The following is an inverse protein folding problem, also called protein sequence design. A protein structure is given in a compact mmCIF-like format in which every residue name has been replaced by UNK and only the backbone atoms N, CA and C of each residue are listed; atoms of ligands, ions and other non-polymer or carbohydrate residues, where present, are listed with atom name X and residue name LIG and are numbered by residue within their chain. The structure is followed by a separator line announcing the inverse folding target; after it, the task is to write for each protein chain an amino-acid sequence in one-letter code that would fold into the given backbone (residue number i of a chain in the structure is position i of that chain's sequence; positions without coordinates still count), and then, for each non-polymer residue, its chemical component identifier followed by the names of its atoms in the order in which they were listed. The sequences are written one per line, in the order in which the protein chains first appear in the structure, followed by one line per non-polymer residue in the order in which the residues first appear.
data_IF_776164150118
#
_entry.id   IF_776164150118
#
_cell.length_a   1.000
_cell.length_b   1.000
_cell.length_c   1.000
_cell.angle_alpha   90.00
_cell.angle_beta   90.00
_cell.angle_gamma   90.00
#
_symmetry.space_group_name_H-M   'P 1'
#
loop_
_entity.id
_entity.type
_entity.pdbx_description
1 polymer ?
#
# COMPACT_ATOMS: atom_id res chain seq x y z
N UNK A 1 -17.11 -29.53 -1.13
CA UNK A 1 -16.52 -27.84 -1.68
C UNK A 1 -17.27 -28.03 -2.55
N UNK A 2 -18.21 -26.84 -3.01
CA UNK A 2 -18.09 -26.53 -4.21
C UNK A 2 -18.00 -25.55 -4.72
N UNK A 3 -17.16 -25.75 -6.30
CA UNK A 3 -16.52 -24.68 -6.92
C UNK A 3 -17.47 -23.46 -7.88
N UNK A 4 -17.38 -22.22 -7.35
CA UNK A 4 -18.29 -21.63 -8.67
C UNK A 4 -17.29 -20.60 -9.34
N UNK A 5 -17.92 -20.13 -10.60
CA UNK A 5 -16.94 -18.71 -11.17
C UNK A 5 -16.92 -17.90 -10.78
N UNK A 6 -18.15 -17.29 -9.31
CA UNK A 6 -18.41 -16.43 -9.01
C UNK A 6 -17.94 -16.26 -7.50
N UNK A 7 -17.52 -17.18 -6.95
CA UNK A 7 -16.71 -17.65 -5.56
C UNK A 7 -15.70 -16.56 -4.67
N UNK A 8 -15.53 -15.65 -5.28
CA UNK A 8 -14.63 -14.06 -4.96
C UNK A 8 -14.49 -14.26 -3.50
N UNK A 9 -16.04 -13.73 -3.16
CA UNK A 9 -16.15 -13.09 -1.90
C UNK A 9 -16.46 -14.29 -0.85
N UNK A 10 -16.88 -15.58 -1.24
CA UNK A 10 -16.38 -16.60 -0.66
C UNK A 10 -15.32 -16.89 -0.08
N UNK A 11 -14.08 -16.80 -1.27
CA UNK A 11 -13.03 -16.70 -0.66
C UNK A 11 -12.70 -16.24 0.01
N UNK A 12 -12.60 -14.67 -0.17
CA UNK A 12 -11.91 -13.68 0.57
C UNK A 12 -12.51 -13.82 2.39
N UNK A 13 -13.68 -14.23 2.78
CA UNK A 13 -14.26 -14.60 3.97
C UNK A 13 -14.06 -15.59 4.55
N UNK A 14 -13.77 -16.85 3.86
CA UNK A 14 -13.24 -17.82 4.27
C UNK A 14 -11.38 -17.92 4.61
N UNK A 15 -10.62 -17.09 4.05
CA UNK A 15 -9.44 -16.75 4.42
C UNK A 15 -9.15 -15.75 5.19
N UNK A 16 -9.90 -15.23 6.05
CA UNK A 16 -10.04 -14.04 7.03
C UNK A 16 -9.79 -14.55 8.53
N UNK A 17 -8.51 -14.28 9.10
CA UNK A 17 -8.72 -14.68 11.02
C UNK A 17 -9.14 -13.30 11.70
N UNK A 18 -8.48 -12.32 11.81
CA UNK A 18 -8.56 -11.36 12.86
C UNK A 18 -9.04 -10.11 12.28
N UNK A 19 -9.04 -9.88 11.19
CA UNK A 19 -9.75 -8.96 9.63
C UNK A 19 -11.09 -9.08 10.29
N UNK A 20 -11.50 -7.97 10.15
CA UNK A 20 -12.99 -7.04 10.52
C UNK A 20 -13.58 -7.14 9.44
N UNK A 21 -12.85 -6.89 8.18
CA UNK A 21 -13.54 -7.11 6.75
C UNK A 21 -13.06 -7.80 5.30
N UNK A 22 -13.79 -8.37 4.79
CA UNK A 22 -13.22 -8.63 3.65
C UNK A 22 -12.75 -7.89 2.84
N UNK A 23 -11.26 -8.01 1.94
CA UNK A 23 -10.86 -7.56 0.78
C UNK A 23 -10.75 -8.31 -0.19
N UNK A 24 -11.39 -7.00 -1.07
CA UNK A 24 -11.21 -7.68 -2.32
C UNK A 24 -11.59 -6.39 -3.81
N UNK A 25 -11.05 -7.07 -5.10
CA UNK A 25 -10.85 -5.85 -6.07
C UNK A 25 -10.71 -6.27 -7.25
N UNK A 26 -11.31 -5.47 -7.95
CA UNK A 26 -10.80 -5.94 -9.73
C UNK A 26 -11.21 -4.71 -10.24
N UNK A 27 -9.91 -4.89 -11.63
CA UNK A 27 -10.29 -3.72 -11.92
C UNK A 27 -10.13 -4.36 -13.72
N UNK A 28 -11.10 -4.11 -14.29
CA UNK A 28 -11.07 -4.20 -16.02
C UNK A 28 -10.28 -3.56 -16.49
N UNK A 29 -9.45 -4.05 -17.50
CA UNK A 29 -8.88 -2.98 -18.59
C UNK A 29 -9.05 -3.32 -20.05
N UNK A 30 -9.28 -2.17 -21.11
CA UNK A 30 -9.20 -1.72 -22.05
C UNK A 30 -8.82 -0.96 -22.62
N UNK A 31 -7.77 -1.28 -23.55
CA UNK A 31 -6.51 -0.91 -24.49
C UNK A 31 -6.36 -1.10 -25.54
N UNK A 32 -6.97 -0.63 -26.91
CA UNK A 32 -6.90 -0.92 -28.07
C UNK A 32 -8.14 -2.00 -28.37
N UNK A 33 -7.06 -3.36 -28.91
CA UNK A 33 -8.66 -4.13 -28.79
C UNK A 33 -8.47 -5.19 -27.96
N UNK A 34 -7.21 -4.89 -26.87
CA UNK A 34 -7.17 -5.86 -25.89
C UNK A 34 -8.22 -5.28 -24.51
N UNK A 35 -8.46 -6.54 -23.90
CA UNK A 35 -9.84 -6.48 -22.92
C UNK A 35 -9.54 -7.67 -21.84
N UNK A 36 -9.06 -7.17 -20.52
CA UNK A 36 -8.71 -8.30 -19.66
C UNK A 36 -9.01 -7.93 -18.29
N UNK A 37 -9.36 -8.63 -17.11
CA UNK A 37 -9.73 -8.50 -15.93
C UNK A 37 -8.63 -8.64 -15.05
N UNK A 38 -8.27 -8.21 -14.11
CA UNK A 38 -7.26 -8.53 -12.48
C UNK A 38 -7.80 -8.19 -11.60
N UNK A 39 -8.43 -9.45 -10.83
CA UNK A 39 -9.01 -9.60 -9.63
C UNK A 39 -8.26 -10.56 -8.52
N UNK A 40 -8.16 -9.73 -7.05
CA UNK A 40 -7.56 -10.10 -5.97
C UNK A 40 -8.51 -10.16 -4.42
N UNK A 41 -7.84 -10.84 -3.94
CA UNK A 41 -8.79 -11.05 -2.72
C UNK A 41 -6.90 -11.04 -1.30
N UNK A 42 -7.04 -10.47 -0.02
CA UNK A 42 -6.07 -10.40 0.97
C UNK A 42 -6.70 -10.26 1.79
N UNK A 43 -6.25 -11.31 2.95
CA UNK A 43 -6.06 -11.08 4.39
C UNK A 43 -5.17 -10.80 4.80
N UNK A 44 -4.86 -10.05 6.20
CA UNK A 44 -3.82 -9.70 7.36
C UNK A 44 -4.38 -8.34 7.76
N UNK A 45 -4.26 -8.29 9.10
CA UNK A 45 -4.70 -7.14 9.61
C UNK A 45 -3.15 -7.04 10.94
N UNK A 46 -2.74 -8.08 11.32
CA UNK A 46 -1.44 -8.06 12.41
C UNK A 46 -0.64 -9.06 12.17
N UNK A 47 0.56 -8.85 12.81
CA UNK A 47 1.78 -9.40 12.07
C UNK A 47 2.72 -8.87 10.79
N UNK A 48 2.22 -7.90 10.13
CA UNK A 48 2.30 -7.03 9.07
C UNK A 48 3.31 -5.97 9.29
N UNK A 49 4.58 -6.35 8.70
CA UNK A 49 5.71 -5.42 8.31
C UNK A 49 6.25 -5.93 6.81
N UNK A 50 6.79 -4.78 6.43
CA UNK A 50 7.41 -5.39 5.34
C UNK A 50 8.45 -6.12 5.31
N UNK A 51 8.42 -6.51 3.84
CA UNK A 51 9.91 -7.84 3.50
C UNK A 51 8.79 -8.79 3.58
N UNK A 52 7.71 -8.99 3.20
CA UNK A 52 6.22 -10.01 3.41
C UNK A 52 6.35 -10.51 4.82
N UNK A 53 5.23 -9.88 5.13
CA UNK A 53 4.37 -10.14 6.63
C UNK A 53 3.05 -10.40 6.54
N UNK A 54 2.29 -11.18 7.49
CA UNK A 54 0.97 -12.03 7.67
C UNK A 54 0.24 -11.73 6.75
N UNK A 55 0.46 -11.79 5.25
CA UNK A 55 -0.62 -11.62 4.29
C UNK A 55 -0.29 -12.40 3.18
N UNK A 56 -1.52 -13.03 3.21
CA UNK A 56 -2.44 -13.81 2.02
C UNK A 56 -2.84 -13.08 1.33
N UNK A 57 -2.23 -12.93 -0.58
CA UNK A 57 -3.24 -12.08 -1.20
C UNK A 57 -2.98 -13.56 -2.32
N UNK A 58 -4.19 -13.44 -3.09
CA UNK A 58 -4.62 -14.08 -4.17
C UNK A 58 -5.27 -13.28 -5.63
N UNK A 59 -4.27 -13.46 -6.64
CA UNK A 59 -4.26 -12.34 -7.51
C UNK A 59 -4.76 -13.70 -8.55
N UNK A 60 -6.11 -12.82 -9.92
CA UNK A 60 -6.26 -13.72 -10.59
C UNK A 60 -6.51 -12.79 -12.42
N UNK A 61 -6.09 -13.20 -13.28
CA UNK A 61 -6.59 -12.54 -14.62
C UNK A 61 -6.88 -13.64 -15.57
N UNK A 62 -7.79 -13.09 -16.58
CA UNK A 62 -7.98 -13.65 -17.81
C UNK A 62 -6.80 -13.62 -18.84
N UNK A 63 -6.20 -12.19 -18.48
CA UNK A 63 -5.25 -11.94 -20.10
C UNK A 63 -3.94 -13.18 -20.29
N UNK A 64 -3.76 -13.31 -21.61
CA UNK A 64 -3.00 -13.58 -21.87
C UNK A 64 -1.80 -12.93 -21.81
N UNK A 65 -0.68 -13.54 -20.78
CA UNK A 65 0.62 -12.77 -20.56
C UNK A 65 1.64 -13.48 -20.39
N UNK A 66 3.07 -13.23 -20.73
CA UNK A 66 4.11 -14.01 -21.36
C UNK A 66 4.37 -14.24 -19.36
N UNK A 67 4.60 -15.42 -19.14
CA UNK A 67 5.17 -15.64 -17.71
C UNK A 67 6.03 -15.02 -17.11
N UNK A 68 7.20 -14.59 -17.66
CA UNK A 68 8.60 -13.68 -17.22
C UNK A 68 8.02 -12.44 -17.00
N UNK A 69 6.92 -11.87 -18.14
CA UNK A 69 6.27 -11.00 -17.07
C UNK A 69 5.59 -10.70 -16.35
N UNK A 70 4.75 -11.61 -16.39
CA UNK A 70 4.01 -11.68 -15.17
C UNK A 70 4.91 -11.48 -13.65
N UNK A 71 5.62 -12.36 -13.97
CA UNK A 71 6.70 -12.63 -12.36
C UNK A 71 7.09 -11.02 -12.11
N UNK A 72 8.01 -10.56 -13.12
CA UNK A 72 8.48 -9.03 -13.38
C UNK A 72 7.03 -8.02 -12.38
N UNK A 73 6.19 -8.33 -13.38
CA UNK A 73 4.98 -7.18 -13.13
C UNK A 73 4.82 -7.40 -11.57
N UNK A 74 4.27 -8.72 -10.94
CA UNK A 74 3.75 -9.10 -9.87
C UNK A 74 5.20 -8.81 -8.67
N UNK A 75 6.02 -8.88 -9.11
CA UNK A 75 7.35 -7.68 -7.81
C UNK A 75 7.25 -6.54 -7.97
N UNK A 76 6.68 -6.40 -9.01
CA UNK A 76 6.99 -4.51 -8.63
C UNK A 76 5.64 -4.15 -8.24
N UNK A 77 4.29 -4.31 -8.20
CA UNK A 77 3.25 -4.79 -7.68
C UNK A 77 3.38 -4.28 -6.24
N UNK A 78 3.88 -5.41 -5.76
CA UNK A 78 4.22 -5.80 -4.47
C UNK A 78 5.11 -5.08 -3.75
N UNK A 79 6.18 -4.54 -4.50
CA UNK A 79 6.80 -3.56 -3.98
C UNK A 79 6.69 -1.93 -3.65
N UNK A 80 5.46 -1.65 -4.24
CA UNK A 80 4.85 -0.53 -4.03
C UNK A 80 3.50 -0.52 -3.64
N UNK A 81 3.04 -1.72 -2.81
CA UNK A 81 1.82 -1.90 -2.36
C UNK A 81 1.79 -2.87 -0.85
N UNK A 82 2.16 -4.23 -1.36
CA UNK A 82 2.29 -4.78 0.35
C UNK A 82 3.52 -4.97 1.00
N UNK A 83 4.60 -4.72 0.45
CA UNK A 83 5.99 -4.37 1.14
C UNK A 83 6.16 -2.34 1.71
N UNK A 84 4.71 -2.10 1.52
CA UNK A 84 5.20 -0.62 1.73
C UNK A 84 4.01 -0.29 3.16
N UNK A 85 3.37 -1.58 3.84
CA UNK A 85 2.68 -1.92 4.67
C UNK A 85 3.09 -2.23 5.80
N UNK A 86 2.82 -1.70 7.01
CA UNK A 86 3.46 -1.52 8.46
C UNK A 86 2.09 -1.59 9.70
N UNK A 87 1.78 -2.33 10.06
CA UNK A 87 1.05 -2.60 11.33
C UNK A 87 1.56 -2.38 12.44
N UNK A 88 2.09 -3.57 13.07
CA UNK A 88 2.70 -3.58 13.91
C UNK A 88 4.27 -3.54 14.56
N UNK A 89 5.14 -3.66 13.27
CA UNK A 89 6.56 -3.92 13.42
C UNK A 89 6.65 -5.15 13.71
N UNK A 90 5.96 -6.57 13.51
CA UNK A 90 6.62 -7.76 13.32
C UNK A 90 5.98 -8.41 11.78
N UNK A 91 7.32 -8.83 11.64
CA UNK A 91 7.66 -10.10 10.03
C UNK A 91 6.84 -10.73 10.39
N UNK A 92 5.90 -11.86 9.77
CA UNK A 92 5.49 -13.03 9.46
C UNK A 92 6.35 -14.16 9.06
N UNK A 93 6.27 -15.64 9.29
CA UNK A 93 6.81 -16.53 8.48
C UNK A 93 6.22 -17.38 7.56
N UNK A 94 4.67 -16.86 7.20
CA UNK A 94 3.92 -17.56 6.16
C UNK A 94 3.22 -16.64 5.14
N UNK A 95 4.17 -15.69 4.13
CA UNK A 95 3.88 -14.46 3.53
C UNK A 95 3.70 -15.64 2.03
N UNK A 96 2.73 -14.65 1.08
CA UNK A 96 2.11 -15.37 0.12
C UNK A 96 1.31 -14.41 -0.96
N UNK A 97 2.19 -13.52 -2.00
CA UNK A 97 1.40 -13.43 -3.50
C UNK A 97 1.16 -14.30 -3.97
N UNK A 98 -0.17 -14.47 -4.99
CA UNK A 98 0.21 -15.42 -5.89
C UNK A 98 -0.88 -14.65 -7.03
N UNK A 99 -0.42 -14.92 -8.25
CA UNK A 99 -1.29 -14.56 -9.34
C UNK A 99 -1.28 -15.91 -9.98
N UNK A 100 -2.66 -15.59 -10.86
CA UNK A 100 -2.98 -16.54 -11.87
C UNK A 100 -3.05 -16.51 -12.99
N UNK A 101 -2.84 -16.41 -14.35
CA UNK A 101 -3.41 -15.96 -15.62
C UNK A 101 -3.95 -16.98 -16.47
N UNK A 102 -5.10 -16.98 -16.81
CA UNK A 102 -5.70 -17.87 -18.18
C UNK A 102 -5.82 -18.20 -19.08
N UNK A 103 -5.62 -16.62 -19.59
CA UNK A 103 -5.76 -16.52 -20.88
C UNK A 103 -7.22 -16.54 -21.40
N UNK A 104 -8.05 -16.44 -21.01
CA UNK A 104 -9.44 -16.27 -21.53
C UNK A 104 -10.24 -15.19 -21.95
N UNK A 105 -9.01 -14.35 -21.64
CA UNK A 105 -9.65 -12.52 -22.48
C UNK A 105 -9.38 -12.32 -23.61
N UNK A 106 -8.52 -13.39 -24.38
CA UNK A 106 -8.00 -13.87 -25.98
C UNK A 106 -7.54 -12.37 -26.23
N UNK A 107 -7.30 -12.00 -25.86
CA UNK A 107 -5.72 -10.68 -26.26
C UNK A 107 -4.56 -11.37 -26.50
N UNK A 108 -3.84 -10.41 -27.50
CA UNK A 108 -2.49 -11.31 -28.09
C UNK A 108 -1.43 -11.27 -26.26
N UNK A 109 -0.81 -12.06 -26.78
CA UNK A 109 0.37 -12.11 -25.50
C UNK A 109 0.60 -11.03 -25.23
N UNK A 110 0.27 -10.44 -23.82
CA UNK A 110 1.50 -9.22 -23.14
C UNK A 110 2.74 -10.10 -22.95
N UNK A 111 3.87 -8.84 -23.66
CA UNK A 111 4.90 -9.44 -23.65
C UNK A 111 5.84 -7.61 -23.11
N UNK A 112 6.72 -7.84 -22.56
CA UNK A 112 7.54 -6.83 -21.51
C UNK A 112 7.96 -5.73 -22.50
N UNK A 113 7.98 -5.47 -23.89
CA UNK A 113 7.95 -4.47 -24.81
C UNK A 113 6.85 -4.29 -25.59
N UNK A 114 5.81 -4.87 -25.21
CA UNK A 114 4.54 -4.32 -25.63
C UNK A 114 3.43 -3.67 -25.29
N UNK A 115 2.72 -3.20 -25.81
CA UNK A 115 1.72 -1.26 -25.84
C UNK A 115 1.01 -1.95 -24.62
N UNK A 116 0.65 -2.78 -24.36
CA UNK A 116 -0.31 -3.36 -22.84
C UNK A 116 0.22 -3.80 -22.21
N UNK A 117 1.93 -3.84 -21.92
CA UNK A 117 2.50 -3.85 -20.85
C UNK A 117 2.38 -3.32 -19.74
N UNK A 118 2.09 -1.72 -19.84
CA UNK A 118 2.43 -0.38 -18.85
C UNK A 118 1.31 -0.70 -18.17
N UNK A 119 -0.32 -0.80 -19.48
CA UNK A 119 -1.55 -1.23 -18.58
C UNK A 119 -2.02 -1.86 -17.86
N UNK A 120 -1.41 -3.09 -18.08
CA UNK A 120 -1.49 -4.48 -17.24
C UNK A 120 -0.39 -4.13 -16.10
N UNK A 121 0.64 -3.28 -16.23
CA UNK A 121 1.13 -3.21 -14.90
C UNK A 121 0.39 -2.22 -14.09
N UNK A 122 -0.18 -1.14 -14.53
CA UNK A 122 -0.71 -0.36 -13.46
C UNK A 122 -2.05 -0.45 -13.59
N UNK A 123 -2.85 -1.38 -13.82
CA UNK A 123 -4.11 -2.32 -13.10
C UNK A 123 -3.56 -3.17 -12.22
N UNK A 124 -2.61 -3.82 -12.27
CA UNK A 124 -1.68 -4.43 -11.34
C UNK A 124 -1.68 -3.64 -9.91
N UNK A 125 -1.01 -2.72 -10.07
CA UNK A 125 -0.59 -2.05 -9.03
C UNK A 125 -1.68 -1.33 -8.38
N UNK A 126 -2.86 -1.16 -8.74
CA UNK A 126 -4.27 -0.43 -8.70
C UNK A 126 -4.82 -1.75 -7.99
N UNK A 127 -4.86 -2.71 -7.77
CA UNK A 127 -5.62 -4.12 -7.22
C UNK A 127 -4.61 -4.01 -5.98
N UNK A 128 -3.40 -3.93 -6.35
CA UNK A 128 -2.66 -4.69 -5.27
C UNK A 128 -2.00 -3.16 -4.24
N UNK A 129 -1.89 -2.07 -4.15
CA UNK A 129 -2.03 -0.84 -4.02
C UNK A 129 -3.59 -0.49 -3.25
N UNK A 130 -4.70 -0.85 -3.71
CA UNK A 130 -5.68 -1.09 -2.76
C UNK A 130 -5.82 -2.11 -2.02
N UNK A 131 -5.81 -3.00 -1.90
CA UNK A 131 -6.06 -4.13 -1.04
C UNK A 131 -4.42 -3.70 -0.06
N UNK A 132 -3.84 -3.51 -0.40
CA UNK A 132 -2.73 -3.20 0.82
C UNK A 132 -3.02 -1.60 1.53
N UNK A 133 -3.87 -0.73 1.12
CA UNK A 133 -4.37 0.21 2.11
C UNK A 133 -5.71 -0.74 2.68
N UNK A 134 -6.69 -1.80 2.44
CA UNK A 134 -7.55 -2.37 2.99
C UNK A 134 -7.15 -2.85 4.07
N UNK A 135 -6.01 -3.33 3.98
CA UNK A 135 -4.93 -4.40 5.06
C UNK A 135 -4.49 -3.41 6.41
N UNK A 136 -3.83 -2.45 5.75
CA UNK A 136 -3.52 -1.07 6.49
C UNK A 136 -4.43 -0.37 7.63
N UNK A 137 -5.56 -0.53 7.00
CA UNK A 137 -7.01 0.21 7.49
C UNK A 137 -7.63 -0.64 8.21
N UNK A 138 -7.76 -2.08 8.07
CA UNK A 138 -8.44 -3.03 8.70
C UNK A 138 -7.27 -3.78 9.66
N UNK A 139 -5.99 -2.88 10.33
CA UNK A 139 -5.37 -2.99 11.15
C UNK A 139 -6.34 -3.64 12.53
N UNK A 140 -5.46 -4.72 13.13
CA UNK A 140 -5.50 -4.98 14.66
C UNK A 140 -5.65 -3.58 15.58
N UNK A 141 -7.13 -2.90 16.16
CA UNK A 141 -7.22 -2.01 17.14
C UNK A 141 -7.26 -0.47 16.18
N UNK A 142 -6.82 -0.44 14.51
CA UNK A 142 -6.95 0.73 14.18
C UNK A 142 -8.11 1.49 13.95
N UNK A 143 -7.94 2.42 14.08
CA UNK A 143 -8.98 3.57 13.73
C UNK A 143 -8.90 4.30 12.79
N UNK A 144 -7.69 4.48 11.98
CA UNK A 144 -6.87 5.42 11.00
C UNK A 144 -6.42 4.77 10.11
N UNK A 145 -6.11 4.54 9.32
CA UNK A 145 -5.31 4.69 8.18
C UNK A 145 -4.18 5.95 8.18
N UNK A 146 -3.04 5.61 8.17
CA UNK A 146 -1.70 6.45 8.04
C UNK A 146 -1.26 6.07 6.43
N UNK A 147 -1.23 7.67 5.96
CA UNK A 147 -0.26 7.53 4.66
C UNK A 147 0.83 8.37 4.93
N UNK A 148 1.67 7.92 4.19
CA UNK A 148 3.17 8.84 4.64
C UNK A 148 3.43 8.70 2.97
N UNK A 149 3.87 10.02 2.46
CA UNK A 149 5.05 10.05 1.08
C UNK A 149 5.85 10.81 1.45
N UNK A 150 6.97 10.34 1.14
CA UNK A 150 8.53 10.84 1.36
C UNK A 150 8.70 11.53 -0.42
N UNK A 151 9.28 12.75 -0.66
CA UNK A 151 9.59 13.11 -2.19
C UNK A 151 11.29 14.06 -1.71
N UNK A 152 11.65 14.25 -2.40
CA UNK A 152 13.16 14.88 -2.56
C UNK A 152 14.15 13.89 -2.17
N UNK A 153 13.95 12.38 -1.65
CA UNK A 153 15.17 11.62 -1.28
C UNK A 153 16.39 11.36 -2.15
N UNK A 154 17.36 10.97 -1.94
CA UNK A 154 18.57 10.86 -3.07
C UNK A 154 17.89 9.52 -4.38
N UNK A 155 17.41 8.74 -2.84
CA UNK A 155 16.91 7.67 -4.10
C UNK A 155 15.58 6.96 -3.60
N UNK A 156 15.00 6.00 -4.47
CA UNK A 156 12.99 5.19 -3.97
C UNK A 156 13.52 4.46 -2.78
N UNK A 157 14.94 3.87 -2.46
CA UNK A 157 15.09 3.57 -1.79
C UNK A 157 15.33 4.12 -0.22
N UNK A 158 15.97 5.62 0.31
CA UNK A 158 16.03 5.89 1.45
C UNK A 158 14.47 6.90 1.15
N UNK A 159 13.59 7.12 0.03
CA UNK A 159 12.43 7.56 0.41
C UNK A 159 11.14 6.39 1.42
N UNK A 160 11.26 5.06 0.80
CA UNK A 160 11.11 3.98 1.49
C UNK A 160 11.11 3.99 2.68
N UNK A 161 12.46 3.73 3.29
CA UNK A 161 13.49 3.57 4.41
C UNK A 161 12.81 4.90 4.85
N UNK A 162 12.73 5.91 5.07
CA UNK A 162 11.88 7.29 5.48
C UNK A 162 10.76 7.14 5.82
N UNK A 163 10.20 6.79 4.54
CA UNK A 163 8.47 6.48 5.17
C UNK A 163 8.24 5.14 5.80
N UNK A 164 8.94 4.44 6.04
CA UNK A 164 8.54 3.19 6.60
C UNK A 164 9.15 3.16 8.25
N UNK A 165 10.23 3.91 8.68
CA UNK A 165 10.18 4.90 10.20
C UNK A 165 9.32 5.22 10.68
N UNK A 166 8.69 5.97 9.76
CA UNK A 166 7.73 6.80 9.94
C UNK A 166 6.43 6.74 10.61
N UNK A 167 5.90 5.34 9.70
CA UNK A 167 4.87 4.80 9.66
C UNK A 167 4.72 3.81 10.66
N UNK A 168 5.96 3.46 11.29
CA UNK A 168 6.22 2.22 12.04
C UNK A 168 6.54 2.64 13.88
N UNK A 169 6.90 4.57 13.78
CA UNK A 169 7.01 4.77 14.73
C UNK A 169 5.48 5.20 15.93
N UNK A 170 5.95 4.42 17.02
CA UNK A 170 4.82 3.88 17.90
C UNK A 170 4.21 5.67 18.55
N UNK A 171 5.18 6.66 18.46
CA UNK A 171 4.98 8.02 19.03
C UNK A 171 3.92 8.84 17.56
N UNK A 172 4.93 8.71 16.55
CA UNK A 172 3.97 8.93 15.17
C UNK A 172 2.31 8.42 15.59
N UNK A 173 2.22 6.93 15.63
CA UNK A 173 0.94 6.56 15.75
C UNK A 173 -0.06 6.79 16.87
N UNK A 174 0.54 6.84 18.30
CA UNK A 174 0.22 7.57 19.48
C UNK A 174 -0.58 8.81 19.02
N UNK A 175 0.72 9.84 18.37
CA UNK A 175 -0.22 11.51 18.15
C UNK A 175 -1.55 11.63 17.13
N UNK A 176 -1.22 10.39 16.06
CA UNK A 176 -2.38 10.44 14.87
C UNK A 176 -3.84 9.55 15.66
N UNK A 177 -3.41 8.67 16.56
CA UNK A 177 -4.41 8.55 16.99
C UNK A 177 -5.42 9.58 17.82
N UNK A 178 -4.44 10.01 18.89
CA UNK A 178 -5.05 11.75 19.75
C UNK A 178 -5.55 12.20 18.85
N UNK A 179 -5.24 12.69 17.70
CA UNK A 179 -5.31 13.77 16.94
C UNK A 179 -4.64 14.53 17.05
N UNK A 180 -3.03 14.62 17.49
CA UNK A 180 -2.68 15.84 17.71
C UNK A 180 -1.44 15.79 16.71
N UNK A 181 -1.56 16.85 16.18
CA UNK A 181 -0.58 17.59 15.05
C UNK A 181 0.71 17.43 15.72
N UNK A 182 1.22 16.36 16.24
CA UNK A 182 2.74 16.55 16.46
C UNK A 182 4.40 16.24 15.47
N UNK A 183 4.25 17.17 14.86
CA UNK A 183 5.03 17.32 13.65
C UNK A 183 6.65 16.86 13.92
N UNK A 184 6.69 17.55 15.49
CA UNK A 184 7.82 16.95 16.29
C UNK A 184 8.67 15.66 16.38
N UNK A 185 7.28 14.54 16.57
CA UNK A 185 7.20 12.87 16.77
C UNK A 185 7.60 12.57 15.41
N UNK A 186 7.18 12.90 14.05
CA UNK A 186 7.56 12.93 13.06
C UNK A 186 8.52 13.30 12.32
N UNK A 187 9.39 14.49 12.63
CA UNK A 187 10.69 14.85 12.06
C UNK A 187 11.84 14.23 12.66
N UNK A 188 11.53 13.37 14.49
CA UNK A 188 12.08 12.74 15.20
C UNK A 188 12.24 11.18 14.06
N UNK A 189 11.15 11.31 14.52
CA UNK A 189 10.74 9.60 13.20
C UNK A 189 11.66 9.69 11.95
N UNK A 190 12.07 11.27 10.80
CA UNK A 190 12.76 11.22 10.10
C UNK A 190 13.62 11.05 10.37
N UNK A 191 14.50 11.77 11.31
CA UNK A 191 15.49 11.88 12.06
C UNK A 191 16.40 10.97 12.16
N UNK A 192 15.53 9.75 12.84
CA UNK A 192 16.26 8.17 12.95
C UNK A 192 15.92 7.01 12.01
N UNK A 193 15.34 7.49 10.62
CA UNK A 193 15.55 6.77 9.44
C UNK A 193 16.64 6.07 8.82
N UNK A 194 17.96 6.52 9.43
CA UNK A 194 19.15 6.07 8.75
C UNK A 194 19.24 6.76 7.30
N UNK A 195 18.50 7.58 7.15
CA UNK A 195 18.47 8.33 5.69
C UNK A 195 19.16 9.65 5.78
N UNK A 196 20.39 10.12 4.87
CA UNK A 196 20.87 11.70 4.82
C UNK A 196 19.48 11.94 4.93
N UNK A 197 19.71 13.18 5.97
CA UNK A 197 19.00 14.27 6.24
C UNK A 197 19.26 15.22 6.50
N UNK A 198 19.01 16.31 5.71
CA UNK A 198 19.60 18.41 5.55
C UNK A 198 18.38 18.67 6.35
N UNK A 199 18.40 18.80 7.75
CA UNK A 199 16.77 19.20 8.50
C UNK A 199 16.61 20.81 7.49
N UNK A 200 17.63 21.75 7.56
CA UNK A 200 16.97 23.16 6.88
C UNK A 200 16.38 22.32 5.22
N UNK A 201 16.08 21.37 4.50
CA UNK A 201 15.50 21.30 3.32
C UNK A 201 14.17 20.50 3.56
N UNK A 202 13.76 19.85 5.03
CA UNK A 202 13.16 19.33 5.32
C UNK A 202 11.43 20.58 5.16
N UNK A 203 10.17 19.86 4.31
CA UNK A 203 8.93 20.69 4.73
C UNK A 203 8.11 19.66 5.01
N UNK A 204 7.36 19.25 5.66
CA UNK A 204 6.28 18.41 6.32
C UNK A 204 5.01 18.92 6.51
N UNK A 205 4.19 18.28 5.96
CA UNK A 205 2.15 18.76 5.55
C UNK A 205 1.85 17.36 6.43
N UNK A 206 0.30 17.61 7.02
CA UNK A 206 -0.18 16.78 7.28
C UNK A 206 -1.66 17.24 5.78
N UNK A 207 -2.25 16.29 5.84
CA UNK A 207 -2.57 16.74 4.25
C UNK A 207 -1.95 17.83 3.54
N UNK A 208 -2.98 19.11 3.26
CA UNK A 208 -2.27 19.96 2.10
C UNK A 208 -1.64 20.98 3.41
N UNK A 209 -1.74 21.24 4.36
CA UNK A 209 -1.29 22.09 5.52
C UNK A 209 -0.09 22.03 5.87
N UNK A 210 0.78 23.04 5.84
CA UNK A 210 2.30 22.65 6.11
C UNK A 210 2.19 23.01 7.16
N UNK A 211 3.00 22.34 8.04
CA UNK A 211 3.37 22.44 9.48
C UNK A 211 4.86 22.96 9.72
N UNK A 212 5.92 22.72 8.87
CA UNK A 212 7.08 23.02 8.69
C UNK A 212 7.64 23.28 7.27
N UNK A 213 8.73 24.43 7.36
CA UNK A 213 9.56 24.69 5.85
C UNK A 213 10.66 24.75 6.28
N UNK A 214 11.71 24.64 5.26
CA UNK A 214 12.92 24.10 5.79
C UNK A 214 13.58 24.05 6.93
N UNK A 215 12.83 23.34 7.57
CA UNK A 215 13.07 22.67 9.08
C UNK A 215 12.67 23.81 9.96
N UNK A 216 12.47 24.61 9.58
CA UNK A 216 11.89 25.68 10.69
C UNK A 216 10.18 25.44 11.01
N UNK A 217 9.48 24.92 12.14
CA UNK A 217 7.85 25.22 12.46
C UNK A 217 7.81 26.43 12.00
N UNK A 218 6.17 26.18 11.28
CA UNK A 218 5.52 27.39 10.97
C UNK A 218 4.50 27.83 11.58
N UNK A 219 3.74 28.99 11.73
CA UNK A 219 2.19 29.30 12.26
C UNK A 219 1.61 28.24 11.08
N UNK A 220 0.55 27.75 11.46
CA UNK A 220 -0.37 27.03 10.65
C UNK A 220 -1.82 26.66 11.74
N UNK A 221 -3.21 26.71 10.76
CA UNK A 221 -4.13 26.51 11.59
C UNK A 221 -4.55 25.04 12.19
N UNK A 222 -4.45 25.28 12.89
CA UNK A 222 -4.23 23.80 14.47
C UNK A 222 -5.57 23.45 13.91
N UNK A 223 -6.74 23.79 14.29
CA UNK A 223 -7.89 23.37 13.76
C UNK A 223 -8.41 22.32 12.70
N UNK A 224 -7.96 23.38 11.45
CA UNK A 224 -7.64 23.03 10.29
C UNK A 224 -6.80 21.19 10.50
N UNK A 225 -5.49 21.26 10.68
CA UNK A 225 -5.02 19.97 10.97
C UNK A 225 -5.47 19.05 11.81
N UNK A 226 -6.24 19.72 13.11
CA UNK A 226 -6.78 18.66 13.58
C UNK A 226 -8.03 17.42 13.27
N UNK A 227 -8.94 18.38 12.39
CA UNK A 227 -9.79 18.19 11.38
C UNK A 227 -9.15 17.11 10.61
N UNK A 228 -8.18 17.15 9.44
CA UNK A 228 -7.37 15.96 8.46
C UNK A 228 -6.92 14.71 9.72
N UNK A 229 -6.51 15.07 10.96
CA UNK A 229 -6.17 14.21 11.72
C UNK A 229 -7.30 13.65 12.44
N UNK A 230 -8.34 13.65 12.30
CA UNK A 230 -9.69 13.24 12.77
C UNK A 230 -10.58 12.20 11.50
N UNK A 231 -10.04 12.46 10.34
CA UNK A 231 -10.25 11.62 9.39
C UNK A 231 -10.15 10.18 9.22
N UNK A 232 -10.54 9.05 8.56
CA UNK A 232 -10.59 7.70 8.55
C UNK A 232 -9.04 7.64 7.64
N UNK A 233 -8.64 8.60 6.92
CA UNK A 233 -7.48 8.34 6.15
C UNK A 233 -6.49 9.79 6.52
N UNK A 234 -5.15 9.44 7.32
CA UNK A 234 -4.39 10.81 7.49
C UNK A 234 -3.10 10.46 6.78
N UNK A 235 -3.09 11.20 5.69
CA UNK A 235 -2.48 11.66 4.76
C UNK A 235 -1.25 12.47 4.99
#
# INVERSE_FOLDING_TARGET
VVLSGDGGHELARAMMTTDTLPKEAAVAVSIDDSKFIIGGVAKGSGMIHPNLATLLCLLTTDATVDIGFLKLALRKAVDVSFNMVSIDGDTSPNDMVLIMANGLAGNEAILPDSNQANAFQQALDQVCIYLAKRIAGDGEGASKLIEVTVSGAPSIAEARLAARTVVSSPLVKAAIHGSDPNWGRIMAAVGRSGVEVVESKIDLYIGNICLTRAGHRLPFDKEGVVSVLRSPEVP
#
